data_IF_427864206998
#
_entry.id   IF_427864206998
#
_cell.length_a   1.000
_cell.length_b   1.000
_cell.length_c   1.000
_cell.angle_alpha   90.00
_cell.angle_beta   90.00
_cell.angle_gamma   90.00
#
_symmetry.space_group_name_H-M   'P 1'
#
loop_
_entity.id
_entity.type
_entity.pdbx_description
1 polymer ?
#
# COMPACT_ATOMS: atom_id res chain seq x y z
N UNK A 1 -28.62 -17.62 -27.73
CA UNK A 1 -27.32 -17.30 -27.15
C UNK A 1 -27.14 -15.42 -26.17
N UNK A 2 -27.89 -14.70 -26.67
CA UNK A 2 -27.72 -13.19 -26.40
C UNK A 2 -28.47 -13.07 -24.77
N UNK A 3 -29.47 -14.13 -24.54
CA UNK A 3 -29.65 -14.05 -23.03
C UNK A 3 -28.36 -14.33 -22.32
N UNK A 4 -27.73 -15.54 -22.46
CA UNK A 4 -26.74 -16.35 -21.23
C UNK A 4 -26.01 -14.89 -21.50
N UNK A 5 -25.36 -14.15 -22.65
CA UNK A 5 -24.17 -13.03 -22.08
C UNK A 5 -24.58 -11.90 -21.78
N UNK A 6 -26.07 -11.56 -21.70
CA UNK A 6 -26.52 -10.62 -21.02
C UNK A 6 -26.74 -11.26 -19.04
N UNK A 7 -27.02 -12.58 -18.76
CA UNK A 7 -27.08 -13.19 -17.22
C UNK A 7 -25.57 -13.02 -17.12
N UNK A 8 -24.72 -13.49 -17.81
CA UNK A 8 -23.23 -13.52 -17.62
C UNK A 8 -22.76 -12.40 -16.87
N UNK A 9 -23.34 -11.23 -18.27
CA UNK A 9 -22.21 -9.83 -17.84
C UNK A 9 -23.41 -9.00 -16.24
N UNK A 10 -24.46 -9.91 -16.24
CA UNK A 10 -25.23 -9.30 -14.75
C UNK A 10 -24.51 -9.38 -13.39
N UNK A 11 -24.65 -10.45 -13.57
CA UNK A 11 -23.23 -11.44 -12.49
C UNK A 11 -22.06 -10.62 -12.44
N UNK A 12 -21.45 -10.51 -13.52
CA UNK A 12 -20.03 -9.64 -13.69
C UNK A 12 -19.93 -8.51 -12.92
N UNK A 13 -20.98 -7.74 -13.45
CA UNK A 13 -21.37 -6.24 -12.82
C UNK A 13 -21.39 -7.09 -10.87
N UNK A 14 -22.61 -7.30 -10.80
CA UNK A 14 -22.84 -7.74 -9.30
C UNK A 14 -21.70 -7.96 -8.55
N UNK A 15 -20.69 -9.36 -8.94
CA UNK A 15 -19.08 -9.52 -8.51
C UNK A 15 -18.43 -8.23 -8.39
N UNK A 16 -18.18 -7.61 -9.16
CA UNK A 16 -17.39 -5.96 -9.16
C UNK A 16 -17.87 -5.23 -8.12
N UNK A 17 -19.03 -5.51 -8.45
CA UNK A 17 -20.02 -3.82 -7.19
C UNK A 17 -19.59 -4.35 -5.78
N UNK A 18 -19.56 -5.89 -5.11
CA UNK A 18 -19.36 -6.42 -3.93
C UNK A 18 -18.11 -6.45 -3.84
N UNK A 19 -16.84 -6.51 -4.71
CA UNK A 19 -15.46 -6.62 -4.74
C UNK A 19 -15.25 -5.19 -3.93
N UNK A 20 -15.83 -3.44 -5.11
CA UNK A 20 -15.85 -2.28 -4.37
C UNK A 20 -16.21 -2.11 -2.87
N UNK A 21 -17.27 -2.43 -3.04
CA UNK A 21 -17.62 -2.41 -1.50
C UNK A 21 -17.23 -3.05 -0.21
N UNK A 22 -16.39 -4.36 -0.59
CA UNK A 22 -15.47 -5.04 0.37
C UNK A 22 -13.98 -3.93 0.93
N UNK A 23 -13.60 -3.65 -0.77
CA UNK A 23 -12.23 -3.02 -0.44
C UNK A 23 -12.41 -1.34 0.22
N UNK A 24 -13.87 -1.08 -0.10
CA UNK A 24 -13.55 -0.04 0.53
C UNK A 24 -13.97 0.29 2.11
N UNK A 25 -14.77 -0.93 2.19
CA UNK A 25 -14.77 -1.25 4.38
C UNK A 25 -13.27 -1.65 4.73
N UNK A 26 -12.99 -2.29 4.04
CA UNK A 26 -11.25 -3.00 4.74
C UNK A 26 -10.85 -1.70 4.90
N UNK A 27 -10.21 -0.61 3.49
CA UNK A 27 -9.71 0.71 3.37
C UNK A 27 -10.11 1.11 4.44
N UNK A 28 -12.03 2.24 4.72
CA UNK A 28 -12.14 2.63 5.94
C UNK A 28 -11.41 1.84 7.24
N UNK A 29 -11.42 0.45 7.51
CA UNK A 29 -11.07 0.08 8.78
C UNK A 29 -9.85 0.10 8.78
N UNK A 30 -8.46 0.17 7.71
CA UNK A 30 -6.81 0.11 7.66
C UNK A 30 -6.82 1.44 7.69
N UNK A 31 -7.18 2.25 7.07
CA UNK A 31 -6.70 3.42 6.46
C UNK A 31 -6.97 4.69 7.85
N UNK A 32 -5.58 4.91 8.13
CA UNK A 32 -5.47 5.62 9.46
C UNK A 32 -5.37 7.16 8.72
N UNK A 33 -6.38 8.01 9.15
CA UNK A 33 -5.82 9.78 8.37
C UNK A 33 -4.97 10.22 9.36
N UNK A 34 -4.49 9.88 10.72
CA UNK A 34 -3.09 10.30 11.06
C UNK A 34 -2.26 10.77 10.02
N UNK A 35 -1.72 12.23 10.42
CA UNK A 35 -0.90 12.54 9.46
C UNK A 35 0.82 12.23 10.48
N UNK A 36 1.49 11.16 9.54
CA UNK A 36 2.97 11.57 9.90
C UNK A 36 4.13 12.17 9.68
N UNK A 37 4.46 13.29 9.93
CA UNK A 37 5.36 14.35 9.68
C UNK A 37 6.86 13.88 9.85
N UNK A 38 7.82 14.07 9.23
CA UNK A 38 9.47 13.87 9.55
C UNK A 38 10.00 15.38 9.35
N UNK A 39 10.34 15.74 10.72
CA UNK A 39 11.19 16.54 10.21
C UNK A 39 12.83 16.77 10.67
N UNK A 40 13.40 16.51 9.50
CA UNK A 40 15.11 16.05 9.28
C UNK A 40 15.97 16.86 10.09
N UNK A 41 15.53 18.58 9.94
CA UNK A 41 16.05 19.80 10.61
C UNK A 41 16.10 19.79 12.23
N UNK A 42 15.08 20.00 12.54
CA UNK A 42 14.82 19.36 13.83
C UNK A 42 14.85 18.17 14.17
N UNK A 43 15.24 17.30 13.80
CA UNK A 43 15.20 15.66 14.23
C UNK A 43 14.05 15.27 14.72
N UNK A 44 13.01 15.37 14.69
CA UNK A 44 11.67 14.65 15.20
C UNK A 44 10.95 13.99 14.26
N UNK A 45 10.30 13.38 14.45
CA UNK A 45 8.15 12.41 14.10
C UNK A 45 7.62 13.37 14.67
N UNK A 46 6.45 13.39 13.64
CA UNK A 46 5.39 14.43 14.46
C UNK A 46 4.67 12.84 14.04
N UNK A 47 3.43 12.75 15.28
CA UNK A 47 2.68 11.59 14.93
C UNK A 47 1.26 12.01 15.11
N UNK A 48 0.12 12.63 14.52
CA UNK A 48 -0.56 13.36 15.12
C UNK A 48 -0.48 14.67 15.57
N UNK A 49 -0.99 15.05 16.82
CA UNK A 49 -0.33 16.10 17.66
C UNK A 49 1.04 15.83 18.31
N UNK A 50 1.61 14.97 18.88
CA UNK A 50 2.79 14.79 19.49
C UNK A 50 3.77 14.72 19.06
N UNK A 51 4.91 15.49 18.98
CA UNK A 51 6.43 15.57 18.59
C UNK A 51 7.39 14.12 19.36
N UNK A 52 7.66 12.93 18.83
CA UNK A 52 8.92 12.21 19.01
C UNK A 52 9.79 12.68 18.62
N UNK A 53 11.28 12.99 19.56
CA UNK A 53 12.47 13.32 18.88
C UNK A 53 13.52 11.73 18.24
N UNK A 54 14.00 12.19 17.46
CA UNK A 54 14.60 10.62 16.74
C UNK A 54 15.53 10.14 17.99
N UNK A 55 16.14 10.80 19.07
CA UNK A 55 16.54 10.32 20.50
C UNK A 55 16.50 9.74 21.14
N UNK A 56 15.01 9.96 21.23
CA UNK A 56 14.13 8.91 21.99
C UNK A 56 13.27 7.67 21.28
N UNK A 57 13.74 7.49 20.04
CA UNK A 57 12.91 6.22 19.20
C UNK A 57 14.51 5.32 19.50
N UNK A 58 14.01 4.21 19.80
CA UNK A 58 15.18 3.27 20.20
C UNK A 58 15.19 2.85 18.25
N UNK A 59 13.85 1.86 18.08
CA UNK A 59 13.91 1.42 17.09
C UNK A 59 12.98 1.59 16.35
N UNK A 60 12.59 0.98 14.86
CA UNK A 60 11.24 1.26 14.57
C UNK A 60 11.07 -0.19 13.46
N UNK A 61 10.11 -0.68 13.69
CA UNK A 61 9.76 -2.41 12.83
C UNK A 61 8.34 -1.35 12.07
N UNK A 62 8.62 -2.64 11.27
CA UNK A 62 6.60 -2.39 10.57
C UNK A 62 6.43 -4.19 10.36
N UNK A 63 5.52 -3.71 10.88
CA UNK A 63 4.60 -5.38 10.54
C UNK A 63 3.73 -5.25 9.50
N UNK A 64 3.66 -6.65 8.91
CA UNK A 64 2.50 -6.35 7.60
C UNK A 64 1.30 -7.02 8.28
N UNK A 65 -0.02 -6.20 7.77
CA UNK A 65 -1.12 -7.17 8.80
C UNK A 65 -1.83 -8.38 7.99
N UNK A 66 -1.94 -9.19 8.53
CA UNK A 66 -2.60 -10.20 8.04
C UNK A 66 -3.21 -9.95 7.28
N UNK A 67 -4.82 -9.03 6.84
CA UNK A 67 -5.37 -9.64 6.05
C UNK A 67 -5.23 -8.29 4.73
N UNK A 68 -4.60 -8.36 3.79
CA UNK A 68 -3.92 -7.88 2.49
C UNK A 68 -5.11 -7.77 1.85
N UNK A 69 -4.81 -6.72 0.39
CA UNK A 69 -6.10 -6.82 -0.40
C UNK A 69 -5.66 -7.92 -0.92
N UNK A 70 -6.57 -8.66 -1.69
CA UNK A 70 -6.33 -10.21 -2.73
C UNK A 70 -5.96 -9.11 -3.72
N UNK A 71 -5.23 -10.01 -4.99
CA UNK A 71 -5.13 -9.62 -6.25
C UNK A 71 -5.73 -8.91 -7.30
N UNK A 72 -6.95 -9.61 -7.04
CA UNK A 72 -8.59 -9.32 -7.56
C UNK A 72 -8.92 -7.91 -7.00
N UNK A 73 -8.71 -8.04 -5.90
CA UNK A 73 -9.29 -6.39 -5.34
C UNK A 73 -8.61 -5.27 -5.54
N UNK A 74 -6.75 -5.76 -5.62
CA UNK A 74 -6.07 -4.53 -5.87
C UNK A 74 -6.16 -3.92 -7.29
N UNK A 75 -6.35 -5.18 -8.37
CA UNK A 75 -6.62 -5.10 -9.69
C UNK A 75 -8.03 -4.15 -10.47
N UNK A 76 -9.09 -4.61 -9.95
CA UNK A 76 -10.78 -3.98 -9.83
C UNK A 76 -11.23 -3.20 -8.99
N UNK A 77 -10.50 -2.49 -7.84
CA UNK A 77 -11.14 -1.84 -7.21
C UNK A 77 -10.09 -0.73 -7.08
N UNK A 78 -10.82 0.53 -7.33
CA UNK A 78 -10.13 1.73 -7.34
C UNK A 78 -9.49 2.45 -5.67
N UNK A 79 -10.42 1.43 -4.53
CA UNK A 79 -10.06 1.49 -3.62
C UNK A 79 -8.91 0.44 -3.14
N UNK A 80 -8.65 -0.31 -3.70
CA UNK A 80 -7.48 -1.42 -3.57
C UNK A 80 -5.66 -1.32 -4.07
N UNK A 81 -6.30 -0.34 -5.30
CA UNK A 81 -5.18 -0.24 -6.07
C UNK A 81 -4.00 -0.09 -4.94
N UNK A 82 -2.99 -0.58 -5.58
CA UNK A 82 -1.69 -0.40 -4.97
C UNK A 82 -1.93 -0.50 -3.29
N UNK A 83 -2.71 -0.83 -2.89
CA UNK A 83 -2.48 -0.76 -1.01
C UNK A 83 -1.80 -1.86 -0.51
N UNK A 84 -1.49 -1.42 0.35
CA UNK A 84 -0.43 -2.34 1.46
C UNK A 84 -0.52 -2.22 2.89
N UNK A 85 -1.42 -3.27 3.84
CA UNK A 85 -1.78 -2.36 4.72
C UNK A 85 -0.46 -3.04 5.83
N UNK A 86 -0.05 -2.31 6.53
CA UNK A 86 1.25 -2.73 7.69
C UNK A 86 1.42 -1.27 9.08
N UNK A 87 1.69 -1.92 9.88
CA UNK A 87 1.40 -0.73 11.38
C UNK A 87 3.23 -0.33 11.26
N UNK A 88 3.62 0.48 11.07
CA UNK A 88 4.68 0.86 12.16
C UNK A 88 4.88 1.05 13.92
N UNK A 89 5.61 0.40 14.04
CA UNK A 89 5.99 0.47 15.62
C UNK A 89 7.12 1.01 15.69
N UNK A 90 7.05 2.05 16.67
CA UNK A 90 8.02 3.07 16.98
C UNK A 90 8.49 2.87 18.44
N UNK A 91 9.59 2.18 18.75
CA UNK A 91 9.70 1.52 20.24
C UNK A 91 10.48 2.85 20.76
N UNK A 92 10.65 3.40 22.08
CA UNK A 92 10.80 4.75 22.66
C UNK A 92 11.54 3.75 23.60
N UNK A 93 12.91 4.70 24.41
CA UNK A 93 13.74 4.41 25.13
C UNK A 93 13.16 4.38 26.11
N UNK A 94 12.17 4.74 26.98
CA UNK A 94 11.19 4.46 28.13
C UNK A 94 10.50 3.06 27.90
N UNK A 95 10.33 2.45 26.77
CA UNK A 95 9.68 1.43 27.47
C UNK A 95 8.02 1.19 26.13
N UNK A 96 7.74 2.19 25.81
CA UNK A 96 6.50 2.68 25.48
C UNK A 96 6.81 2.38 23.60
N UNK A 97 5.41 2.09 23.34
CA UNK A 97 5.77 1.27 21.50
C UNK A 97 4.58 2.64 21.23
N UNK A 98 4.65 3.48 20.24
CA UNK A 98 3.71 4.14 19.73
C UNK A 98 3.72 3.33 18.20
N UNK A 99 1.85 3.24 17.72
CA UNK A 99 1.45 2.27 16.55
C UNK A 99 0.88 3.38 15.74
N UNK A 100 1.45 2.93 14.15
CA UNK A 100 0.82 3.96 13.38
C UNK A 100 0.99 2.94 11.98
N UNK A 101 -0.50 3.22 11.31
CA UNK A 101 -0.85 2.24 10.21
C UNK A 101 -0.82 3.38 9.06
N UNK A 102 -0.21 2.29 8.12
CA UNK A 102 0.40 2.78 6.78
C UNK A 102 -0.60 1.68 5.72
N UNK A 103 -0.67 2.51 4.44
CA UNK A 103 -1.68 1.80 3.85
C UNK A 103 -1.12 1.44 2.06
N UNK A 104 0.15 1.88 2.25
CA UNK A 104 1.23 2.52 0.90
C UNK A 104 2.45 1.74 1.45
N UNK A 105 3.00 0.21 0.46
CA UNK A 105 4.52 0.35 0.43
C UNK A 105 5.75 1.52 -0.06
N UNK A 106 5.52 2.48 -0.93
CA UNK A 106 5.45 3.49 -1.42
C UNK A 106 6.28 4.44 -0.35
N UNK A 107 5.28 4.60 0.67
CA UNK A 107 4.88 5.94 1.76
C UNK A 107 5.70 4.93 2.69
N UNK A 108 5.95 3.35 3.37
CA UNK A 108 6.75 3.06 4.62
C UNK A 108 8.25 3.02 3.64
N UNK A 109 8.48 2.92 2.82
CA UNK A 109 10.01 2.84 2.22
C UNK A 109 10.31 4.52 2.38
N UNK A 110 9.77 5.41 1.86
CA UNK A 110 9.90 6.71 1.93
C UNK A 110 10.36 7.55 3.48
N UNK A 111 9.41 6.89 4.31
CA UNK A 111 9.23 6.88 5.63
C UNK A 111 10.60 6.61 6.44
N UNK A 112 11.23 4.95 6.23
CA UNK A 112 11.90 4.62 6.66
C UNK A 112 13.38 4.80 6.03
N UNK A 113 13.92 5.21 4.69
CA UNK A 113 14.87 5.69 3.94
C UNK A 113 14.87 7.24 4.47
N UNK A 114 14.27 7.82 5.03
CA UNK A 114 14.34 9.71 5.30
C UNK A 114 14.74 9.19 6.90
N UNK A 115 14.19 8.09 7.92
CA UNK A 115 14.71 8.23 9.04
C UNK A 115 16.05 6.94 9.45
N UNK A 116 16.50 6.23 8.39
CA UNK A 116 17.80 5.47 8.16
C UNK A 116 18.88 6.39 8.66
N UNK A 117 19.32 6.98 8.52
CA UNK A 117 20.51 7.87 8.88
C UNK A 117 20.38 8.35 10.44
N UNK A 118 19.19 8.43 10.84
CA UNK A 118 18.26 8.96 12.46
C UNK A 118 18.44 8.37 13.19
N UNK A 119 17.47 6.85 13.16
CA UNK A 119 17.00 6.23 13.54
C UNK A 119 17.08 4.86 13.57
N UNK A 120 17.52 3.52 14.44
CA UNK A 120 17.71 2.23 14.30
C UNK A 120 16.62 1.65 13.59
N UNK A 121 16.73 0.91 12.02
CA UNK A 121 15.77 0.52 11.44
C UNK A 121 16.09 -1.52 11.60
N UNK A 122 15.08 -2.10 11.79
CA UNK A 122 14.78 -3.75 12.52
C UNK A 122 14.46 -4.30 11.01
N UNK A 123 13.95 -3.25 9.83
CA UNK A 123 13.71 -3.59 8.32
C UNK A 123 14.36 -2.71 7.74
N UNK A 124 14.86 -3.32 6.38
CA UNK A 124 15.69 -3.05 5.24
C UNK A 124 13.99 -2.53 4.69
N UNK A 125 14.63 -0.66 4.66
CA UNK A 125 14.08 0.26 3.38
C UNK A 125 13.59 -0.46 1.85
N UNK A 126 14.50 -1.33 1.53
CA UNK A 126 14.66 -1.75 0.35
C UNK A 126 13.57 -2.78 -0.09
N UNK A 127 12.99 -3.66 1.17
CA UNK A 127 11.74 -4.42 0.76
C UNK A 127 10.65 -4.29 0.69
N UNK A 128 10.32 -2.93 1.00
CA UNK A 128 9.06 -1.84 0.30
C UNK A 128 9.27 -1.23 -0.98
N UNK A 129 10.38 -1.21 -1.42
CA UNK A 129 10.75 -0.43 -2.74
C UNK A 129 9.71 -1.31 -3.40
N UNK A 130 8.37 -0.03 -4.25
CA UNK A 130 7.49 -0.47 -5.38
C UNK A 130 8.24 -0.45 -6.50
N UNK A 131 8.07 -2.05 -7.62
CA UNK A 131 8.81 -1.79 -7.93
C UNK A 131 7.97 -0.75 -9.79
N UNK A 132 9.37 -0.41 -10.38
CA UNK A 132 8.68 0.62 -11.57
C UNK A 132 7.27 -0.12 -12.25
N UNK A 133 7.12 -0.83 -12.54
CA UNK A 133 5.90 -1.45 -13.62
C UNK A 133 5.55 -2.72 -12.46
N UNK A 134 4.40 -2.60 -12.21
CA UNK A 134 3.65 -4.53 -11.83
C UNK A 134 3.54 -4.66 -12.92
N UNK A 135 3.05 -6.60 -12.64
CA UNK A 135 3.30 -7.45 -13.71
C UNK A 135 1.89 -7.76 -14.68
N UNK A 136 0.76 -6.99 -13.97
CA UNK A 136 0.31 -7.08 -14.94
C UNK A 136 -0.64 -5.95 -15.75
N UNK A 137 0.28 -4.76 -15.92
CA UNK A 137 0.46 -3.66 -15.84
C UNK A 137 1.53 -3.91 -17.79
N UNK A 138 2.70 -4.79 -17.46
CA UNK A 138 3.66 -5.41 -18.06
C UNK A 138 2.85 -6.09 -19.08
N UNK A 139 2.05 -6.97 -18.65
CA UNK A 139 1.19 -7.86 -19.31
C UNK A 139 0.31 -7.16 -20.48
N UNK A 140 -0.29 -6.06 -19.85
CA UNK A 140 -1.27 -5.57 -20.72
C UNK A 140 -0.54 -4.57 -21.80
N UNK A 141 0.57 -4.08 -21.35
CA UNK A 141 1.63 -3.59 -22.39
C UNK A 141 2.02 -4.61 -23.32
N UNK A 142 2.58 -5.73 -23.42
CA UNK A 142 2.67 -6.91 -24.19
C UNK A 142 0.94 -7.44 -24.95
N UNK A 143 0.06 -7.33 -24.35
CA UNK A 143 -1.18 -7.51 -25.25
C UNK A 143 -1.34 -6.64 -26.16
N UNK A 144 -1.07 -5.19 -26.06
CA UNK A 144 -1.47 -3.94 -27.04
C UNK A 144 -0.14 -4.36 -27.84
N UNK A 145 1.55 -4.65 -27.38
CA UNK A 145 2.35 -4.57 -28.45
C UNK A 145 1.97 -6.02 -29.82
N UNK A 146 1.40 -7.20 -28.89
CA UNK A 146 1.05 -8.10 -29.78
C UNK A 146 -0.35 -7.93 -30.89
N UNK A 147 -1.04 -7.09 -29.92
CA UNK A 147 -2.12 -6.80 -30.77
C UNK A 147 -2.08 -6.01 -32.36
N UNK A 148 -1.00 -4.88 -31.59
CA UNK A 148 -0.17 -4.34 -32.92
C UNK A 148 0.60 -5.20 -33.84
N UNK A 149 0.90 -5.94 -33.77
CA UNK A 149 1.94 -6.44 -34.54
C UNK A 149 1.16 -7.74 -35.46
N UNK A 150 0.11 -8.36 -34.95
CA UNK A 150 -1.01 -8.57 -35.72
C UNK A 150 -1.51 -8.03 -36.74
N UNK A 151 -1.89 -7.13 -36.35
CA UNK A 151 -2.74 -5.92 -36.99
C UNK A 151 -1.78 -5.41 -37.98
N UNK A 152 -0.44 -5.51 -38.32
CA UNK A 152 0.83 -4.96 -39.50
C UNK A 152 1.05 -6.12 -40.00
N UNK A 153 1.01 -7.19 -39.18
CA UNK A 153 1.41 -8.44 -40.31
C UNK A 153 0.11 -9.07 -41.31
N UNK A 154 -1.28 -8.97 -40.38
CA UNK A 154 -2.25 -9.12 -41.40
C UNK A 154 -3.07 -7.50 -42.18
#
# INVERSE_FOLDING_TARGET
>A
MFNCFLIIAIIFVFIIVSLNFKSIKMFLKKSDTKNIQINTKERYVQIENTRYRFSDINSISVLEDEEQPSTCERYFTRYSHNHYFAEFSFNLNNGDCIKYKVVSKAQIYKILKTMQPYVKLNDKPEYFKTPFCDGPTLFGVICIILYFMYKFLH
#
